data_IF_731379883960
#
_entry.id   IF_731379883960
#
_cell.length_a   1.000
_cell.length_b   1.000
_cell.length_c   1.000
_cell.angle_alpha   90.00
_cell.angle_beta   90.00
_cell.angle_gamma   90.00
#
_symmetry.space_group_name_H-M   'P 1'
#
loop_
_entity.id
_entity.type
_entity.pdbx_description
1 polymer ?
#
# COMPACT_ATOMS: atom_id res chain seq x y z
N UNK A 1 6.45 -6.15 14.09
CA UNK A 1 5.32 -7.24 13.74
C UNK A 1 5.55 -7.84 12.32
N UNK A 2 5.40 -9.06 12.46
CA UNK A 2 5.50 -10.16 11.32
C UNK A 2 4.14 -10.30 10.99
N UNK A 3 4.48 -9.28 10.16
CA UNK A 3 2.65 -9.36 9.24
C UNK A 3 2.86 -10.66 7.98
N UNK A 4 1.55 -11.51 8.23
CA UNK A 4 1.37 -12.40 7.43
C UNK A 4 0.88 -11.68 5.66
N UNK A 5 2.04 -12.00 4.42
CA UNK A 5 1.51 -11.38 3.69
C UNK A 5 0.35 -11.72 3.21
N UNK A 6 -0.02 -13.12 3.27
CA UNK A 6 -1.22 -14.12 2.94
C UNK A 6 -2.66 -13.47 4.07
N UNK A 7 -2.57 -13.41 4.88
CA UNK A 7 -4.05 -12.19 5.90
C UNK A 7 -4.15 -10.37 4.99
N UNK A 8 -2.62 -9.94 4.77
CA UNK A 8 -3.08 -8.73 4.13
C UNK A 8 -3.66 -9.12 2.61
N UNK A 9 -3.31 -10.11 1.77
CA UNK A 9 -4.15 -10.29 0.74
C UNK A 9 -5.18 -10.62 1.05
N UNK A 10 -5.57 -11.62 1.84
CA UNK A 10 -7.17 -12.43 2.14
C UNK A 10 -8.21 -11.00 2.56
N UNK A 11 -7.57 -9.93 3.10
CA UNK A 11 -8.37 -9.06 4.04
C UNK A 11 -8.52 -8.31 2.66
N UNK A 12 -7.88 -7.52 1.97
CA UNK A 12 -7.48 -6.72 0.71
C UNK A 12 -9.24 -7.37 -0.62
N UNK A 13 -8.61 -8.62 -0.86
CA UNK A 13 -9.48 -9.46 -1.81
C UNK A 13 -11.24 -9.21 -1.03
N UNK A 14 -11.27 -8.77 0.94
CA UNK A 14 -13.06 -8.80 1.01
C UNK A 14 -13.43 -7.30 0.91
N UNK A 15 -12.36 -5.98 0.36
CA UNK A 15 -12.82 -4.92 0.10
C UNK A 15 -13.78 -4.59 -0.19
N UNK A 16 -14.94 -4.17 0.00
CA UNK A 16 -16.24 -3.34 -1.23
C UNK A 16 -15.91 -1.74 -1.06
N UNK A 17 -16.80 -1.53 -2.41
CA UNK A 17 -16.71 -0.13 -2.31
C UNK A 17 -17.48 0.37 -1.76
N UNK A 18 -17.20 1.26 -0.42
CA UNK A 18 -17.72 2.54 0.45
C UNK A 18 -18.52 3.52 -0.58
N UNK A 19 -19.65 3.93 -0.18
CA UNK A 19 -19.83 4.80 -1.08
C UNK A 19 -19.67 6.70 0.13
N UNK A 20 -18.89 6.29 1.04
CA UNK A 20 -18.43 7.21 1.64
C UNK A 20 -16.83 7.08 1.67
N UNK A 21 -16.16 8.37 0.58
CA UNK A 21 -14.49 8.35 0.79
C UNK A 21 -13.85 7.67 1.64
N UNK A 22 -14.03 8.85 2.71
CA UNK A 22 -13.41 8.36 3.80
C UNK A 22 -14.03 7.31 4.97
N UNK A 23 -14.48 6.04 4.51
CA UNK A 23 -14.64 4.79 5.48
C UNK A 23 -14.48 3.61 3.91
N UNK A 24 -13.17 2.49 4.82
CA UNK A 24 -13.13 1.49 4.29
C UNK A 24 -14.38 0.38 4.50
N UNK A 25 -14.57 -0.17 3.98
CA UNK A 25 -15.42 -1.37 4.07
C UNK A 25 -14.89 -2.54 3.52
N UNK A 26 -15.60 -3.81 4.56
CA UNK A 26 -14.86 -5.35 4.47
C UNK A 26 -16.04 -6.08 4.71
N UNK A 27 -16.02 -6.76 3.11
CA UNK A 27 -17.54 -8.78 3.54
C UNK A 27 -16.72 -9.29 4.24
N UNK A 28 -16.87 -9.53 5.05
CA UNK A 28 -16.07 -10.79 6.31
C UNK A 28 -17.15 -11.93 6.81
N UNK A 29 -17.27 -12.84 6.21
CA UNK A 29 -18.17 -13.73 6.86
C UNK A 29 -19.28 -13.40 6.16
N UNK A 30 -20.30 -13.31 7.22
CA UNK A 30 -21.86 -12.69 7.13
C UNK A 30 -21.81 -11.18 7.17
N UNK A 31 -20.63 -10.52 7.58
CA UNK A 31 -20.68 -9.08 7.98
C UNK A 31 -20.23 -7.97 7.60
N UNK A 32 -20.58 -7.33 7.78
CA UNK A 32 -20.20 -5.56 6.75
C UNK A 32 -19.52 -4.95 7.80
N UNK A 33 -17.92 -5.25 7.94
CA UNK A 33 -16.97 -4.29 8.76
C UNK A 33 -16.87 -2.96 8.00
N UNK A 34 -17.23 -1.74 8.72
CA UNK A 34 -16.83 -0.72 8.69
C UNK A 34 -15.52 -0.02 9.55
N UNK A 35 -14.66 1.08 8.92
CA UNK A 35 -13.64 1.71 9.34
C UNK A 35 -13.40 2.79 9.14
N UNK A 36 -13.60 3.78 9.70
CA UNK A 36 -13.30 5.09 9.62
C UNK A 36 -11.90 5.37 9.16
N UNK A 37 -11.63 6.65 8.55
CA UNK A 37 -9.91 6.90 8.53
C UNK A 37 -9.32 6.51 9.64
N UNK A 38 -9.67 7.42 11.05
CA UNK A 38 -9.01 7.63 11.84
C UNK A 38 -9.12 6.13 12.82
N UNK A 39 -9.76 5.06 12.24
CA UNK A 39 -9.26 3.61 12.99
C UNK A 39 -8.90 3.17 12.08
N UNK A 40 -8.76 2.99 10.80
CA UNK A 40 -7.41 2.75 9.84
C UNK A 40 -5.81 3.21 10.06
N UNK A 41 -5.90 4.25 10.28
CA UNK A 41 -4.57 4.97 11.11
C UNK A 41 -4.21 4.55 12.03
N UNK A 42 -4.77 3.69 13.02
CA UNK A 42 -4.32 3.36 14.71
C UNK A 42 -4.76 1.40 14.30
N UNK A 43 -4.72 1.22 13.56
CA UNK A 43 -4.56 -0.43 12.80
C UNK A 43 -2.97 -0.12 12.17
N UNK A 44 -3.41 0.40 11.06
CA UNK A 44 -2.22 0.24 9.95
C UNK A 44 -0.86 1.18 10.67
N UNK A 45 -1.10 2.13 11.30
CA UNK A 45 0.37 2.79 11.78
C UNK A 45 0.66 3.34 10.74
N UNK A 46 -0.37 3.80 9.21
CA UNK A 46 0.09 4.56 8.34
C UNK A 46 -0.27 6.11 8.29
N UNK A 47 0.68 6.95 8.37
CA UNK A 47 -0.05 8.24 8.77
C UNK A 47 -0.72 9.00 7.35
N UNK A 48 -1.87 9.57 7.75
CA UNK A 48 -2.92 9.97 7.33
C UNK A 48 -3.36 11.51 7.22
N UNK A 49 -2.15 12.38 7.23
CA UNK A 49 -2.61 13.94 7.16
C UNK A 49 -2.93 14.34 6.00
N UNK A 50 -4.19 15.28 6.47
CA UNK A 50 -4.70 15.72 5.09
C UNK A 50 -4.10 17.48 4.28
N UNK A 51 -3.18 17.42 5.15
CA UNK A 51 -2.00 18.71 4.92
C UNK A 51 -0.87 18.83 4.49
N UNK A 52 -0.04 18.67 3.88
CA UNK A 52 0.93 19.94 3.58
C UNK A 52 1.83 20.19 2.27
N UNK A 53 1.92 21.20 1.75
CA UNK A 53 2.77 21.08 0.16
C UNK A 53 3.93 20.27 0.17
N UNK A 54 3.54 19.23 -1.25
CA UNK A 54 4.28 18.67 -2.25
C UNK A 54 5.87 18.87 -2.26
N UNK A 55 6.36 20.24 -1.55
CA UNK A 55 7.07 20.70 -1.95
C UNK A 55 8.60 19.92 -0.68
N UNK A 56 7.83 19.65 0.05
CA UNK A 56 9.33 18.88 1.19
C UNK A 56 9.62 17.78 0.98
N UNK A 57 8.39 16.95 0.55
CA UNK A 57 9.43 15.39 0.38
C UNK A 57 10.58 15.38 -0.90
N UNK A 58 11.77 16.33 -0.85
CA UNK A 58 12.61 15.84 -1.69
C UNK A 58 13.67 15.27 -1.28
N UNK A 59 13.48 14.19 -0.44
CA UNK A 59 14.31 12.67 -0.22
C UNK A 59 13.65 11.51 -0.36
N UNK A 60 13.77 11.02 -1.86
CA UNK A 60 13.39 9.92 -2.74
C UNK A 60 14.48 8.92 -1.96
N UNK A 61 14.59 7.95 -1.29
CA UNK A 61 15.42 6.65 -1.40
C UNK A 61 15.40 6.67 -2.79
N UNK A 62 16.50 6.55 -3.40
CA UNK A 62 17.21 6.49 -4.62
C UNK A 62 17.25 4.71 -5.06
N UNK A 63 16.75 4.37 -4.24
CA UNK A 63 17.18 2.56 -3.88
C UNK A 63 16.14 1.94 -4.55
N UNK A 64 16.29 1.62 -6.00
CA UNK A 64 15.07 0.91 -7.01
C UNK A 64 15.13 -0.59 -6.90
N UNK A 65 15.86 -1.35 -5.76
CA UNK A 65 16.26 -2.69 -5.44
C UNK A 65 15.17 -3.41 -5.83
N UNK A 66 13.80 -3.32 -5.35
CA UNK A 66 12.82 -4.11 -5.11
C UNK A 66 12.24 -4.00 -6.86
N UNK A 67 12.23 -2.71 -7.36
CA UNK A 67 12.23 -2.46 -9.00
C UNK A 67 13.28 -3.16 -9.60
N UNK A 68 14.38 -3.10 -9.30
CA UNK A 68 15.22 -4.00 -10.55
C UNK A 68 15.21 -5.94 -10.48
N UNK A 69 14.76 -5.76 -8.96
CA UNK A 69 15.25 -7.21 -8.68
C UNK A 69 13.63 -7.75 -9.33
N UNK A 70 12.88 -7.47 -8.53
CA UNK A 70 11.13 -8.18 -9.15
C UNK A 70 10.54 -7.60 -10.14
N UNK A 71 10.52 -6.48 -10.99
CA UNK A 71 9.99 -5.77 -11.23
C UNK A 71 10.42 -5.14 -12.64
N UNK A 72 11.73 -5.90 -13.12
CA UNK A 72 12.25 -5.69 -14.08
C UNK A 72 12.29 -4.06 -14.51
N UNK A 73 12.65 -3.43 -13.53
CA UNK A 73 12.87 -1.68 -14.11
C UNK A 73 11.53 -1.32 -14.96
N UNK A 74 10.35 -1.91 -14.68
CA UNK A 74 9.07 -1.38 -15.84
C UNK A 74 8.99 -0.14 -14.67
N UNK A 75 9.08 0.84 -16.00
CA UNK A 75 8.39 2.24 -16.05
C UNK A 75 6.74 2.73 -15.25
N UNK A 76 6.18 1.76 -15.15
CA UNK A 76 5.12 2.03 -14.67
C UNK A 76 4.84 0.25 -14.25
N UNK A 77 3.77 0.39 -13.18
CA UNK A 77 4.06 -1.25 -12.12
C UNK A 77 2.44 -1.15 -12.01
N UNK A 78 1.86 -1.91 -12.68
CA UNK A 78 -0.04 -2.21 -12.91
C UNK A 78 -0.15 -3.04 -11.13
N UNK A 79 -1.13 -2.45 -10.74
CA UNK A 79 -2.01 -3.38 -9.45
C UNK A 79 -1.47 -5.06 -9.52
N UNK A 80 -2.22 -5.75 -10.54
CA UNK A 80 -1.60 -6.64 -10.61
C UNK A 80 -0.20 -7.56 -10.83
N UNK A 81 0.70 -6.60 -10.98
CA UNK A 81 1.88 -6.81 -11.17
C UNK A 81 2.40 -6.45 -9.76
N UNK A 82 2.52 -5.88 -9.18
CA UNK A 82 2.35 -5.73 -7.78
C UNK A 82 1.88 -6.84 -7.08
N UNK A 83 1.00 -7.31 -6.88
CA UNK A 83 0.08 -8.58 -6.11
C UNK A 83 1.27 -9.77 -6.84
N UNK A 84 1.39 -10.16 -8.35
CA UNK A 84 2.29 -11.19 -8.57
C UNK A 84 3.31 -11.34 -7.82
N UNK A 85 4.11 -9.84 -7.90
CA UNK A 85 5.66 -9.74 -7.45
C UNK A 85 5.43 -10.04 -5.86
N UNK A 86 4.05 -9.58 -5.08
CA UNK A 86 4.23 -10.00 -3.40
C UNK A 86 3.54 -11.63 -3.72
N UNK A 87 2.94 -12.22 -3.92
CA UNK A 87 2.81 -13.28 -3.71
C UNK A 87 3.89 -14.77 -4.52
N UNK A 88 4.53 -14.54 -4.76
CA UNK A 88 5.83 -14.90 -5.81
C UNK A 88 7.41 -14.50 -4.80
N UNK A 89 7.10 -13.75 -3.87
CA UNK A 89 8.47 -13.14 -3.29
C UNK A 89 8.24 -14.23 -1.71
N UNK A 90 9.50 -14.92 -1.95
CA UNK A 90 10.36 -15.57 -0.92
C UNK A 90 11.03 -15.12 0.45
N UNK A 91 11.95 -13.68 0.19
CA UNK A 91 12.52 -12.94 0.87
C UNK A 91 12.17 -12.67 1.75
N UNK A 92 11.53 -12.50 3.39
CA UNK A 92 10.66 -12.09 4.22
C UNK A 92 11.04 -10.63 4.47
N UNK A 93 11.66 -9.90 4.33
CA UNK A 93 11.69 -8.45 4.15
C UNK A 93 10.86 -8.01 3.14
N UNK A 94 11.17 -8.68 1.92
CA UNK A 94 10.41 -8.11 0.83
C UNK A 94 9.60 -8.01 0.92
N UNK A 95 8.81 -9.46 1.05
CA UNK A 95 7.72 -9.67 1.45
C UNK A 95 6.77 -8.60 2.33
N UNK A 96 7.65 -8.37 3.05
CA UNK A 96 6.88 -7.19 4.38
C UNK A 96 6.65 -6.24 3.30
N UNK A 97 7.80 -5.52 2.39
CA UNK A 97 8.33 -4.30 2.36
C UNK A 97 6.77 -4.34 0.89
N UNK A 98 6.58 -5.28 0.03
CA UNK A 98 5.70 -5.38 -1.00
C UNK A 98 4.47 -5.10 -0.08
N UNK A 99 3.70 -6.10 0.89
CA UNK A 99 2.73 -6.56 1.73
C UNK A 99 2.37 -4.60 1.94
N UNK A 100 3.20 -3.69 2.41
CA UNK A 100 2.53 -2.54 2.72
C UNK A 100 2.60 -1.71 1.39
N UNK A 101 3.15 -2.10 0.22
CA UNK A 101 2.84 -1.58 -0.80
C UNK A 101 1.43 -1.90 -1.59
N UNK A 102 1.19 -3.02 -1.62
CA UNK A 102 -0.11 -3.78 -1.77
C UNK A 102 -1.27 -2.97 -0.64
N UNK A 103 -0.76 -3.26 0.25
CA UNK A 103 -2.07 -2.45 1.52
C UNK A 103 -2.28 -1.16 1.16
N UNK A 104 -1.48 -0.13 0.70
CA UNK A 104 -1.48 1.34 0.28
C UNK A 104 -2.10 1.23 -1.13
N UNK A 105 -1.59 0.49 -1.77
CA UNK A 105 -2.72 0.57 -3.24
C UNK A 105 -4.14 0.25 -3.35
N UNK A 106 -4.59 -1.18 -2.50
CA UNK A 106 -5.48 -1.66 -2.23
C UNK A 106 -6.16 -0.95 -1.18
N UNK A 107 -6.08 -0.06 -0.54
CA UNK A 107 -6.65 0.94 0.55
C UNK A 107 -7.22 1.83 0.34
N UNK A 108 -5.97 2.85 -0.29
CA UNK A 108 -5.57 4.33 -0.39
C UNK A 108 -5.90 4.56 -2.03
N UNK A 109 -5.63 3.91 -2.58
CA UNK A 109 -5.56 4.51 -3.77
C UNK A 109 -7.16 4.39 -4.78
N UNK A 110 -7.59 3.17 -4.00
CA UNK A 110 -9.01 3.18 -4.49
C UNK A 110 -9.63 3.57 -5.86
N UNK A 111 -8.50 3.87 -7.09
CA UNK A 111 -9.00 4.07 -8.28
C UNK A 111 -8.71 2.40 -8.97
N UNK A 112 -10.06 2.57 -10.13
CA UNK A 112 -9.74 1.46 -11.01
C UNK A 112 -8.22 1.24 -11.43
N UNK A 113 -8.58 -0.01 -11.48
CA UNK A 113 -6.91 -0.93 -12.01
C UNK A 113 -6.08 -0.72 -12.79
N UNK A 114 -6.04 0.19 -13.37
CA UNK A 114 -5.33 1.46 -14.61
C UNK A 114 -4.62 2.22 -13.96
N UNK A 115 -4.74 2.97 -12.92
CA UNK A 115 -3.78 3.85 -12.60
C UNK A 115 -2.53 3.54 -11.45
N UNK A 116 -1.49 3.92 -12.32
CA UNK A 116 -0.85 3.29 -12.20
C UNK A 116 0.00 3.89 -10.45
N UNK A 117 0.45 2.44 -10.06
CA UNK A 117 1.11 2.25 -8.79
C UNK A 117 2.60 3.23 -8.97
N UNK A 118 2.53 4.21 -8.09
CA UNK A 118 3.19 5.37 -8.18
C UNK A 118 4.50 4.64 -7.98
N UNK A 119 5.55 4.73 -8.85
CA UNK A 119 6.78 3.86 -8.62
C UNK A 119 7.62 3.92 -7.32
N UNK A 120 7.35 5.87 -7.18
CA UNK A 120 7.79 6.57 -5.98
C UNK A 120 7.32 5.56 -4.53
N UNK A 121 6.36 4.71 -4.85
CA UNK A 121 5.70 4.29 -3.34
C UNK A 121 7.03 2.80 -3.46
N UNK A 122 7.33 2.04 -4.27
CA UNK A 122 8.58 0.86 -4.27
C UNK A 122 9.64 1.19 -3.68
N UNK A 123 9.95 2.94 -3.97
CA UNK A 123 11.30 3.17 -3.55
C UNK A 123 11.57 3.86 -2.29
N UNK A 124 10.20 4.52 -1.72
CA UNK A 124 9.71 5.05 -0.16
C UNK A 124 9.76 3.90 0.75
N UNK A 125 8.89 2.01 0.56
CA UNK A 125 9.26 1.44 0.87
C UNK A 125 10.71 0.86 1.64
N UNK A 126 11.64 1.37 0.77
CA UNK A 126 12.93 0.66 1.02
C UNK A 126 13.65 1.23 2.01
N UNK A 127 12.66 2.51 2.35
CA UNK A 127 12.98 3.07 4.14
C UNK A 127 12.11 3.48 4.53
N UNK A 128 11.48 2.05 5.33
CA UNK A 128 10.37 2.25 6.17
C UNK A 128 9.98 3.30 6.66
N UNK A 129 11.00 4.21 7.57
CA UNK A 129 11.00 5.45 8.33
C UNK A 129 10.11 6.12 7.50
N UNK A 130 10.86 6.60 6.16
CA UNK A 130 10.16 7.76 5.26
C UNK A 130 8.49 7.14 4.90
N UNK A 131 8.62 5.58 4.61
CA UNK A 131 7.12 5.14 4.27
C UNK A 131 6.14 5.48 5.29
N UNK A 132 6.60 5.16 6.68
CA UNK A 132 5.39 5.06 7.73
C UNK A 132 5.68 6.80 8.24
N UNK A 133 6.61 7.74 7.72
CA UNK A 133 5.70 8.90 7.86
C UNK A 133 5.82 10.01 6.96
N UNK A 134 5.84 9.21 5.58
CA UNK A 134 4.52 9.92 4.51
C UNK A 134 3.21 9.48 4.55
N UNK A 135 2.68 10.92 4.26
CA UNK A 135 1.37 11.61 4.22
C UNK A 135 0.65 10.95 3.13
N UNK A 136 -0.44 9.44 3.48
CA UNK A 136 -0.97 8.98 2.70
C UNK A 136 -2.43 9.51 2.23
N UNK A 137 -2.62 10.73 3.06
CA UNK A 137 -3.72 11.34 2.44
C UNK A 137 -4.11 12.04 1.58
N UNK A 138 -5.03 12.01 1.17
CA UNK A 138 -5.51 12.74 0.04
C UNK A 138 -6.61 13.54 -0.10
#
# INVERSE_FOLDING_TARGET
MQASGVLIHQLLLRKVKSQNPAELQFFIGDSNLRFGLGEFVLITTLNFAKDLDVVKYKFMSTSMRLMETYLNNAANVRSGELEAAFLNCEEKEDVWKFGLCYLVDGLLMAQESSTKIMIDMLSFVENEEDFFNYLWGR
#
